data_IF_206313730643
#
_entry.id   IF_206313730643
#
_cell.length_a   1.000
_cell.length_b   1.000
_cell.length_c   1.000
_cell.angle_alpha   90.00
_cell.angle_beta   90.00
_cell.angle_gamma   90.00
#
_symmetry.space_group_name_H-M   'P 1'
#
loop_
_entity.id
_entity.type
_entity.pdbx_description
1 polymer ?
#
# COMPACT_ATOMS: atom_id res chain seq x y z
N UNK A 1 3.55 3.95 3.04
CA UNK A 1 2.13 3.96 2.56
C UNK A 1 1.62 4.36 2.96
N UNK A 2 0.30 5.09 2.35
CA UNK A 2 -0.74 5.89 2.73
C UNK A 2 -1.53 5.72 2.06
N UNK A 3 -3.12 5.94 2.09
CA UNK A 3 -4.26 6.35 1.44
C UNK A 3 -5.28 7.46 1.10
N UNK A 4 -5.37 7.58 0.04
CA UNK A 4 -5.83 9.34 0.09
C UNK A 4 -7.63 9.19 -0.60
N UNK A 5 -8.36 8.93 0.59
CA UNK A 5 -9.53 8.52 0.14
C UNK A 5 -10.28 9.70 0.47
N UNK A 6 -12.15 9.19 -0.40
CA UNK A 6 -12.96 10.35 -0.32
C UNK A 6 -12.91 11.35 -1.77
N UNK A 7 -12.30 10.60 -2.87
CA UNK A 7 -12.51 11.33 -3.46
C UNK A 7 -13.81 10.98 -4.79
N UNK A 8 -14.32 11.80 -5.87
CA UNK A 8 -14.99 11.59 -6.38
C UNK A 8 -14.89 10.06 -7.63
N UNK A 9 -15.71 9.31 -7.73
CA UNK A 9 -15.33 7.84 -8.36
C UNK A 9 -15.55 8.71 -9.72
N UNK A 10 -14.38 8.40 -10.23
CA UNK A 10 -13.41 8.34 -11.22
C UNK A 10 -12.94 7.20 -12.50
N UNK A 11 -13.07 7.37 -13.94
CA UNK A 11 -12.41 6.40 -14.63
C UNK A 11 -13.90 5.03 -15.17
N UNK A 12 -13.04 4.60 -15.59
CA UNK A 12 -14.48 3.53 -15.79
C UNK A 12 -14.14 2.31 -15.08
N UNK A 13 -13.70 2.35 -13.94
CA UNK A 13 -13.54 0.97 -12.84
C UNK A 13 -14.35 2.33 -11.79
N UNK A 14 -14.75 3.55 -11.75
CA UNK A 14 -14.99 4.56 -10.29
C UNK A 14 -14.34 4.04 -9.56
N UNK A 15 -12.79 3.88 -9.93
CA UNK A 15 -12.11 4.16 -8.27
C UNK A 15 -12.11 5.85 -8.02
N UNK A 16 -12.21 5.33 -6.37
CA UNK A 16 -12.84 6.63 -5.12
C UNK A 16 -11.38 7.05 -4.07
N UNK A 17 -10.54 5.89 -3.88
CA UNK A 17 -9.77 6.62 -3.40
C UNK A 17 -7.92 6.32 -4.60
N UNK A 18 -6.65 6.48 -3.68
CA UNK A 18 -5.25 6.15 -4.18
C UNK A 18 -4.70 5.90 -3.43
N UNK A 19 -4.00 4.25 -3.34
CA UNK A 19 -2.69 4.24 -2.22
C UNK A 19 -1.58 4.57 -3.18
N UNK A 20 -0.94 5.57 -2.26
CA UNK A 20 0.11 6.30 -2.26
C UNK A 20 1.45 5.43 -1.94
N UNK A 21 2.76 5.05 -2.63
CA UNK A 21 3.37 4.69 -2.05
C UNK A 21 5.11 5.24 -2.54
N UNK A 22 5.73 5.71 -1.49
CA UNK A 22 7.04 6.63 -1.55
C UNK A 22 7.80 5.39 -1.45
N UNK A 23 8.91 5.73 -2.76
CA UNK A 23 10.37 5.04 -2.60
C UNK A 23 11.35 6.08 -2.04
N UNK A 24 11.50 6.27 -0.58
CA UNK A 24 12.55 7.05 -0.19
C UNK A 24 13.83 6.95 -0.56
N UNK A 25 14.51 5.88 -1.27
CA UNK A 25 16.02 5.73 -1.95
C UNK A 25 15.66 6.57 -3.10
N UNK A 26 14.64 6.20 -3.94
CA UNK A 26 14.90 6.69 -5.38
C UNK A 26 14.25 8.10 -5.58
N UNK A 27 13.74 8.69 -4.07
CA UNK A 27 12.61 9.84 -3.54
C UNK A 27 11.65 10.19 -4.77
N UNK A 28 10.92 9.43 -5.27
CA UNK A 28 9.97 9.14 -6.44
C UNK A 28 8.54 8.06 -5.57
N UNK A 29 7.36 8.37 -5.90
CA UNK A 29 6.29 8.64 -5.71
C UNK A 29 5.18 7.48 -6.76
N UNK A 30 4.69 6.64 -6.46
CA UNK A 30 3.63 6.01 -7.09
C UNK A 30 2.24 6.21 -6.24
N UNK A 31 1.28 6.83 -7.22
CA UNK A 31 -0.39 6.60 -6.84
C UNK A 31 -0.99 5.80 -7.85
N UNK A 32 -1.40 5.03 -7.00
CA UNK A 32 -1.88 4.03 -7.26
C UNK A 32 -3.93 3.98 -7.24
N UNK A 33 -4.14 3.52 -8.48
CA UNK A 33 -5.88 3.83 -8.31
C UNK A 33 -6.23 2.22 -7.53
N UNK A 34 -7.26 2.73 -6.72
CA UNK A 34 -7.69 1.84 -5.79
C UNK A 34 -9.62 1.98 -5.22
N UNK A 35 -9.72 1.04 -4.57
CA UNK A 35 -11.21 1.39 -3.83
C UNK A 35 -11.01 2.05 -2.13
N UNK A 36 -11.90 2.29 -1.59
CA UNK A 36 -12.08 2.95 -0.47
C UNK A 36 -12.33 1.38 0.05
N UNK A 37 -12.76 0.85 0.02
CA UNK A 37 -13.60 -0.32 0.25
C UNK A 37 -12.70 -1.48 -0.27
N UNK A 38 -11.35 -1.37 -0.38
CA UNK A 38 -10.46 -2.79 -1.23
C UNK A 38 -10.18 -3.10 0.44
N UNK A 39 -9.73 -5.14 0.23
CA UNK A 39 -9.52 -5.44 1.28
C UNK A 39 -8.33 -5.52 1.46
N UNK A 40 -7.41 -5.97 2.15
CA UNK A 40 -6.03 -5.96 2.83
C UNK A 40 -5.53 -6.87 1.51
N UNK A 41 -5.87 -8.23 1.02
CA UNK A 41 -5.37 -8.69 -0.01
C UNK A 41 -5.52 -7.92 -0.89
N UNK A 42 -6.26 -7.36 -1.51
CA UNK A 42 -6.81 -6.62 -2.71
C UNK A 42 -5.27 -5.37 -3.09
N UNK A 43 -5.10 -4.61 -1.70
CA UNK A 43 -4.33 -3.98 -1.68
C UNK A 43 -2.73 -4.55 -1.79
N UNK A 44 -2.72 -5.82 -1.23
CA UNK A 44 -1.25 -6.40 -1.29
C UNK A 44 -1.24 -6.65 -2.66
N UNK A 45 -2.05 -7.72 -3.43
CA UNK A 45 -2.05 -7.60 -4.88
C UNK A 45 -1.55 -6.71 -5.56
N UNK A 46 -2.28 -5.56 -5.51
CA UNK A 46 -2.10 -4.33 -5.90
C UNK A 46 -0.01 -3.68 -5.64
N UNK A 47 0.04 -3.38 -4.40
CA UNK A 47 1.24 -3.38 -4.06
C UNK A 47 2.32 -4.34 -4.82
N UNK A 48 1.99 -5.55 -4.59
CA UNK A 48 2.64 -6.45 -5.66
C UNK A 48 3.27 -6.54 -7.36
N UNK A 49 2.26 -6.10 -8.03
CA UNK A 49 1.96 -6.15 -9.01
C UNK A 49 2.64 -4.86 -9.78
N UNK A 50 2.25 -3.98 -8.80
CA UNK A 50 3.26 -2.10 -9.39
C UNK A 50 4.15 -1.86 -8.55
N UNK A 51 4.59 -2.44 -7.40
CA UNK A 51 5.95 -1.85 -6.73
C UNK A 51 6.75 -3.10 -6.40
N UNK A 52 6.56 -3.82 -5.92
CA UNK A 52 7.50 -5.33 -5.54
C UNK A 52 7.66 -6.09 -7.03
N UNK A 53 7.15 -5.99 -7.87
CA UNK A 53 7.50 -6.66 -9.51
C UNK A 53 8.74 -5.93 -9.89
N UNK A 54 8.52 -4.24 -9.89
CA UNK A 54 9.50 -3.28 -10.49
C UNK A 54 10.77 -2.80 -9.77
N UNK A 55 10.36 -3.31 -8.13
CA UNK A 55 11.66 -2.40 -7.26
C UNK A 55 12.40 -3.71 -6.75
N UNK A 56 11.36 -4.57 -7.00
CA UNK A 56 12.06 -6.05 -5.83
C UNK A 56 11.18 -5.56 -4.35
N UNK A 57 11.16 -6.83 -3.83
CA UNK A 57 10.91 -6.82 -2.04
C UNK A 57 11.94 -5.61 -1.20
N UNK A 58 10.82 -4.88 -0.60
CA UNK A 58 10.77 -3.64 0.45
C UNK A 58 12.00 -4.53 1.58
N UNK A 59 13.09 -3.59 2.06
CA UNK A 59 13.77 -3.95 3.50
C UNK A 59 12.75 -3.10 4.53
N UNK A 60 12.26 -2.73 4.25
CA UNK A 60 11.32 -1.89 5.24
C UNK A 60 10.36 -0.80 4.79
N UNK A 61 8.63 -1.71 5.22
CA UNK A 61 7.79 -0.29 4.83
C UNK A 61 7.14 -0.09 5.95
N UNK A 62 6.92 1.60 5.88
CA UNK A 62 6.38 2.67 6.69
C UNK A 62 4.93 2.67 6.38
N UNK A 63 4.24 2.23 7.06
CA UNK A 63 3.04 2.85 6.85
C UNK A 63 2.05 3.68 8.24
N UNK A 64 0.90 3.88 7.83
CA UNK A 64 0.64 4.67 8.98
C UNK A 64 -0.61 3.43 9.19
N UNK A 65 -0.95 4.02 11.18
CA UNK A 65 -2.26 2.81 11.30
C UNK A 65 -3.60 3.08 11.22
N UNK A 66 -3.64 2.50 9.94
CA UNK A 66 -4.82 2.47 9.41
C UNK A 66 -5.17 0.50 9.71
N UNK A 67 -6.26 0.26 10.27
CA UNK A 67 -6.95 -1.25 10.34
C UNK A 67 -6.57 -1.88 8.78
N UNK A 68 -6.78 -1.39 7.64
CA UNK A 68 -5.76 -1.80 6.97
C UNK A 68 -4.57 -2.45 6.53
N UNK A 69 -4.14 -1.26 7.54
CA UNK A 69 -2.83 -2.28 7.47
C UNK A 69 -1.97 -2.86 8.93
N UNK A 70 -2.61 -3.04 9.77
CA UNK A 70 -3.01 -3.57 11.26
C UNK A 70 -3.26 -4.67 11.57
N UNK A 71 -3.57 -5.33 10.51
CA UNK A 71 -4.41 -6.91 9.77
C UNK A 71 -3.19 -8.06 10.27
N UNK A 72 -3.72 -8.79 10.71
CA UNK A 72 -2.96 -10.11 10.73
C UNK A 72 -2.30 -10.73 9.73
N UNK A 73 -2.96 -10.45 8.28
CA UNK A 73 -2.58 -11.01 7.37
C UNK A 73 -1.41 -9.53 6.56
N UNK A 74 -1.22 -8.81 7.08
CA UNK A 74 0.22 -8.00 6.44
C UNK A 74 1.43 -8.29 7.34
N UNK A 75 1.33 -8.34 8.89
CA UNK A 75 2.29 -9.11 9.37
C UNK A 75 3.09 -10.15 9.25
N UNK A 76 2.28 -11.13 8.81
CA UNK A 76 2.56 -12.40 7.88
C UNK A 76 3.12 -12.18 6.69
N UNK A 77 2.48 -11.53 6.08
CA UNK A 77 2.56 -11.55 4.57
C UNK A 77 4.10 -10.75 4.71
N UNK A 78 4.50 -10.17 5.65
CA UNK A 78 5.77 -9.45 5.68
C UNK A 78 6.77 -10.16 6.04
N UNK A 79 6.35 -10.38 7.25
CA UNK A 79 7.51 -11.90 7.80
C UNK A 79 8.04 -12.84 7.14
N UNK A 80 7.28 -13.86 6.02
CA UNK A 80 7.26 -14.10 4.90
C UNK A 80 8.03 -13.50 4.23
N UNK A 81 8.12 -12.41 3.36
CA UNK A 81 9.16 -11.56 2.67
C UNK A 81 10.11 -10.86 3.07
N UNK A 82 10.41 -11.33 4.56
CA UNK A 82 11.89 -10.72 5.45
C UNK A 82 11.39 -9.34 5.37
N UNK A 83 10.52 -8.70 5.28
CA UNK A 83 10.41 -6.95 5.45
C UNK A 83 10.20 -6.67 6.81
N UNK A 84 10.28 -5.60 6.52
CA UNK A 84 10.14 -4.99 8.26
C UNK A 84 8.88 -4.08 8.39
N UNK A 85 7.81 -4.36 9.14
CA UNK A 85 6.40 -3.55 8.79
C UNK A 85 7.02 -2.45 9.91
N UNK A 86 7.15 -1.35 9.80
CA UNK A 86 6.70 -0.07 10.93
C UNK A 86 6.07 0.81 10.65
N UNK A 87 5.25 1.46 11.80
CA UNK A 87 3.86 2.01 11.85
C UNK A 87 4.72 3.70 12.15
N UNK A 88 3.94 4.67 10.99
CA UNK A 88 4.32 5.92 11.39
C UNK A 88 3.89 6.64 12.45
N UNK A 89 3.92 7.35 14.02
CA UNK A 89 4.05 8.16 14.66
C UNK A 89 2.77 9.20 14.28
N UNK A 90 1.55 9.36 14.36
CA UNK A 90 1.23 10.39 14.09
C UNK A 90 1.89 11.73 15.21
#
# INVERSE_FOLDING_TARGET
MDWVTGLVPGGKENFNAFLIVVDRFRKSMRCLPCHKEDTAIDTALLLWNNIISTCGVPKIIISDRNPKSTSKFWNNLYDILGTKLAFSTA
#
